data_IF_360206348208
#
_entry.id   IF_360206348208
#
_cell.length_a   1.000
_cell.length_b   1.000
_cell.length_c   1.000
_cell.angle_alpha   90.00
_cell.angle_beta   90.00
_cell.angle_gamma   90.00
#
_symmetry.space_group_name_H-M   'P 1'
#
loop_
_entity.id
_entity.type
_entity.pdbx_description
1 polymer ?
#
# COMPACT_ATOMS: atom_id res chain seq x y z
N UNK A 1 2.37 52.05 -26.41
CA UNK A 1 3.23 51.41 -27.65
C UNK A 1 3.76 50.25 -27.55
N UNK A 2 3.35 48.88 -28.10
CA UNK A 2 4.19 48.16 -28.31
C UNK A 2 3.73 47.34 -29.49
N UNK A 3 5.11 46.03 -29.88
CA UNK A 3 5.01 45.01 -30.90
C UNK A 3 6.02 45.37 -32.54
N UNK A 4 6.28 44.82 -33.17
CA UNK A 4 6.72 43.35 -32.59
C UNK A 4 7.92 42.73 -33.69
N UNK A 5 8.10 41.55 -33.49
CA UNK A 5 8.23 40.63 -34.77
C UNK A 5 9.33 39.63 -34.27
N UNK A 6 9.30 37.84 -34.96
CA UNK A 6 8.65 37.05 -35.46
C UNK A 6 9.17 35.72 -35.64
N UNK A 7 8.59 34.67 -35.06
CA UNK A 7 8.30 33.09 -35.14
C UNK A 7 9.19 32.75 -36.22
N UNK A 8 9.44 31.38 -36.76
CA UNK A 8 8.09 29.96 -35.78
C UNK A 8 8.33 28.83 -35.36
N UNK A 9 7.35 27.75 -34.94
CA UNK A 9 6.59 26.76 -35.13
C UNK A 9 7.38 25.59 -35.00
N UNK A 10 7.05 24.30 -34.15
CA UNK A 10 6.71 23.39 -34.40
C UNK A 10 5.80 22.81 -33.34
N UNK A 11 5.38 22.89 -32.61
CA UNK A 11 4.00 21.79 -32.46
C UNK A 11 3.91 20.14 -32.70
N UNK A 12 4.09 19.38 -30.89
CA UNK A 12 3.46 18.10 -31.16
C UNK A 12 2.83 17.84 -29.74
N UNK A 13 1.59 18.52 -29.70
CA UNK A 13 0.55 17.72 -28.60
C UNK A 13 0.18 17.07 -29.64
N UNK A 14 -0.25 15.70 -29.11
CA UNK A 14 -0.92 14.44 -29.23
C UNK A 14 -0.77 13.89 -27.92
N UNK A 15 -1.95 13.35 -27.36
CA UNK A 15 -3.50 13.35 -27.88
C UNK A 15 -4.22 12.47 -26.89
N UNK A 16 -4.64 12.85 -25.81
CA UNK A 16 -5.87 12.44 -24.95
C UNK A 16 -6.87 13.25 -25.51
N UNK A 17 -8.00 12.32 -25.50
CA UNK A 17 -9.25 12.56 -26.05
C UNK A 17 -9.51 12.28 -27.44
N UNK A 18 -10.02 11.20 -28.66
CA UNK A 18 -11.22 11.45 -28.76
C UNK A 18 -11.35 9.62 -29.35
N UNK A 19 -11.93 8.75 -28.44
CA UNK A 19 -12.98 7.84 -28.59
C UNK A 19 -13.36 8.07 -29.94
N UNK A 20 -14.25 6.43 -30.59
CA UNK A 20 -14.68 6.43 -31.73
C UNK A 20 -14.01 5.51 -33.00
N UNK A 21 -13.07 5.10 -33.29
CA UNK A 21 -12.69 4.45 -34.17
C UNK A 21 -11.46 3.65 -34.34
N UNK A 22 -11.23 2.46 -33.91
CA UNK A 22 -10.30 1.25 -34.02
C UNK A 22 -11.09 -0.18 -34.06
N UNK A 23 -12.38 -0.15 -34.83
CA UNK A 23 -11.75 -0.71 -36.33
C UNK A 23 -12.08 -2.10 -35.67
N UNK A 24 -13.15 -3.26 -35.39
CA UNK A 24 -13.81 -3.57 -36.47
C UNK A 24 -13.63 -3.35 -37.60
N UNK A 25 -13.07 -5.22 -38.26
CA UNK A 25 -12.18 -5.22 -38.99
C UNK A 25 -10.98 -5.17 -38.78
N UNK A 26 -10.15 -6.38 -38.43
CA UNK A 26 -9.75 -7.66 -39.00
C UNK A 26 -10.30 -9.13 -38.85
N UNK A 27 -11.28 -9.18 -38.24
CA UNK A 27 -11.93 -10.63 -38.95
C UNK A 27 -11.61 -10.82 -40.30
N UNK A 28 -10.09 -11.01 -41.05
CA UNK A 28 -10.02 -11.31 -42.14
C UNK A 28 -10.45 -12.70 -43.02
N UNK A 29 -12.32 -12.76 -42.60
CA UNK A 29 -12.39 -13.68 -43.53
C UNK A 29 -12.15 -13.00 -44.92
N UNK A 30 -10.66 -13.79 -45.32
CA UNK A 30 -10.70 -13.63 -46.54
C UNK A 30 -11.83 -14.51 -47.70
N UNK A 31 -12.22 -13.26 -48.53
CA UNK A 31 -13.55 -14.12 -49.26
C UNK A 31 -12.94 -15.07 -50.29
N UNK A 32 -13.29 -16.24 -50.00
CA UNK A 32 -13.00 -17.32 -49.99
C UNK A 32 -13.91 -17.66 -51.55
N UNK A 33 -13.80 -18.20 -52.53
CA UNK A 33 -14.58 -18.31 -53.55
C UNK A 33 -15.59 -19.43 -53.32
N UNK A 34 -16.75 -19.04 -53.76
CA UNK A 34 -18.12 -20.70 -52.66
C UNK A 34 -17.59 -21.56 -53.87
N UNK A 35 -16.75 -22.57 -52.85
CA UNK A 35 -16.87 -23.73 -52.60
C UNK A 35 -17.71 -24.36 -50.95
N UNK A 36 -18.53 -25.10 -51.08
CA UNK A 36 -19.78 -25.26 -49.67
C UNK A 36 -18.06 -25.72 -48.57
N UNK A 37 -19.09 -25.51 -47.43
CA UNK A 37 -18.03 -25.18 -45.77
C UNK A 37 -18.33 -26.91 -45.91
N UNK A 38 -16.84 -27.57 -45.99
CA UNK A 38 -16.87 -28.95 -45.46
C UNK A 38 -17.35 -29.53 -44.20
N UNK A 39 -18.45 -29.77 -43.52
CA UNK A 39 -18.89 -30.43 -42.24
C UNK A 39 -17.70 -30.77 -41.06
N UNK A 40 -16.86 -31.19 -42.03
CA UNK A 40 -15.32 -31.54 -40.86
C UNK A 40 -14.11 -30.10 -40.63
N UNK A 41 -14.10 -29.41 -41.58
CA UNK A 41 -13.53 -27.86 -41.25
C UNK A 41 -14.27 -27.30 -40.37
N UNK A 42 -15.72 -27.38 -40.44
CA UNK A 42 -16.57 -26.41 -39.08
C UNK A 42 -16.11 -27.09 -38.01
N UNK A 43 -16.39 -28.81 -37.70
CA UNK A 43 -15.81 -29.91 -36.49
C UNK A 43 -14.57 -29.00 -36.41
N UNK A 44 -13.64 -29.69 -37.31
CA UNK A 44 -11.90 -29.23 -36.27
C UNK A 44 -12.19 -27.47 -35.91
N UNK A 45 -12.57 -26.70 -36.33
CA UNK A 45 -12.91 -25.37 -36.04
C UNK A 45 -13.32 -24.94 -34.69
N UNK A 46 -14.47 -25.54 -34.34
CA UNK A 46 -15.23 -25.65 -33.35
C UNK A 46 -14.45 -26.46 -32.01
N UNK A 47 -13.68 -27.24 -32.29
CA UNK A 47 -12.97 -28.10 -31.59
C UNK A 47 -11.60 -27.09 -30.77
N UNK A 48 -11.16 -26.21 -31.83
CA UNK A 48 -9.96 -25.57 -31.24
C UNK A 48 -11.09 -24.19 -30.87
N UNK A 49 -11.47 -23.66 -31.25
CA UNK A 49 -12.70 -22.51 -30.36
C UNK A 49 -12.72 -23.48 -29.11
N UNK A 50 -13.18 -24.58 -28.57
CA UNK A 50 -13.61 -25.22 -27.24
C UNK A 50 -12.27 -25.57 -26.73
N UNK A 51 -10.92 -25.47 -26.92
CA UNK A 51 -9.81 -25.40 -26.20
C UNK A 51 -9.64 -24.38 -25.57
N UNK A 52 -9.57 -23.32 -26.46
CA UNK A 52 -9.21 -22.09 -26.84
C UNK A 52 -9.81 -21.30 -25.26
N UNK A 53 -11.16 -20.83 -25.51
CA UNK A 53 -12.39 -20.17 -24.58
C UNK A 53 -12.41 -21.20 -23.13
N UNK A 54 -11.84 -22.79 -22.95
CA UNK A 54 -11.76 -23.38 -21.77
C UNK A 54 -10.50 -22.92 -21.03
N UNK A 55 -9.24 -22.55 -22.04
CA UNK A 55 -7.62 -22.12 -21.13
C UNK A 55 -8.18 -20.80 -21.09
N UNK A 56 -8.96 -19.95 -21.65
CA UNK A 56 -8.82 -18.04 -21.43
C UNK A 56 -9.88 -18.59 -20.10
N UNK A 57 -10.92 -18.91 -20.03
CA UNK A 57 -11.47 -18.58 -18.71
C UNK A 57 -11.26 -19.33 -17.03
N UNK A 58 -10.01 -20.00 -17.33
CA UNK A 58 -9.27 -20.51 -16.60
C UNK A 58 -7.95 -19.43 -16.21
N UNK A 59 -8.18 -18.55 -16.97
CA UNK A 59 -7.07 -17.60 -16.49
C UNK A 59 -7.57 -16.51 -16.30
N UNK A 60 -8.82 -16.26 -16.28
CA UNK A 60 -9.67 -15.23 -16.00
C UNK A 60 -9.56 -15.50 -14.80
N UNK A 61 -10.37 -16.64 -14.15
CA UNK A 61 -10.66 -16.84 -12.81
C UNK A 61 -9.27 -16.66 -12.12
N UNK A 62 -8.53 -16.93 -12.40
CA UNK A 62 -6.67 -17.12 -11.69
C UNK A 62 -6.44 -15.88 -11.20
N UNK A 63 -6.23 -14.56 -12.82
CA UNK A 63 -6.15 -13.49 -12.27
C UNK A 63 -6.87 -12.60 -11.75
N UNK A 64 -8.22 -12.74 -11.26
CA UNK A 64 -9.20 -12.37 -10.51
C UNK A 64 -8.93 -12.60 -9.16
N UNK A 65 -8.66 -13.98 -8.87
CA UNK A 65 -8.20 -14.41 -7.54
C UNK A 65 -6.93 -13.25 -6.73
N UNK A 66 -6.24 -13.30 -8.07
CA UNK A 66 -4.61 -12.67 -8.03
C UNK A 66 -5.06 -11.35 -7.32
N UNK A 67 -5.54 -11.00 -8.02
CA UNK A 67 -6.13 -9.01 -8.12
C UNK A 67 -7.17 -8.83 -6.66
N UNK A 68 -7.93 -9.98 -6.24
CA UNK A 68 -8.77 -9.37 -4.96
C UNK A 68 -7.28 -10.15 -3.24
N UNK A 69 -6.18 -10.52 -3.89
CA UNK A 69 -5.13 -11.25 -2.83
C UNK A 69 -4.15 -9.77 -2.37
N UNK A 70 -4.17 -9.38 -4.05
CA UNK A 70 -3.79 -7.79 -4.14
C UNK A 70 -4.16 -6.70 -3.53
N UNK A 71 -5.61 -6.76 -3.53
CA UNK A 71 -6.25 -5.64 -3.21
C UNK A 71 -6.17 -5.85 -1.61
N UNK A 72 -6.26 -6.78 -1.12
CA UNK A 72 -6.50 -7.04 -0.03
C UNK A 72 -4.90 -6.52 1.03
N UNK A 73 -3.54 -7.10 0.44
CA UNK A 73 -2.58 -6.54 0.54
C UNK A 73 -2.61 -5.01 0.77
N UNK A 74 -2.81 -4.45 -0.37
CA UNK A 74 -2.78 -2.89 -0.65
C UNK A 74 -4.00 -1.80 0.52
N UNK A 75 -4.80 -2.72 0.97
CA UNK A 75 -5.30 -2.03 1.66
C UNK A 75 -4.65 -2.26 3.37
N UNK A 76 -4.39 -3.44 3.50
CA UNK A 76 -3.53 -3.66 4.82
C UNK A 76 -2.71 -2.72 4.87
N UNK A 77 -1.98 -2.30 4.10
CA UNK A 77 -0.16 -1.57 4.26
C UNK A 77 -1.10 -0.44 3.98
N UNK A 78 -2.06 -0.17 3.46
CA UNK A 78 -2.60 1.40 3.38
C UNK A 78 -3.32 1.67 5.01
N UNK A 79 -3.77 1.21 5.68
CA UNK A 79 -4.13 1.29 6.99
C UNK A 79 -2.72 0.91 7.99
N UNK A 80 -1.98 0.57 7.78
CA UNK A 80 -0.77 0.53 8.66
C UNK A 80 -0.08 1.80 7.96
N UNK A 81 0.15 2.25 6.97
CA UNK A 81 0.31 3.51 6.64
C UNK A 81 -0.57 5.04 7.75
N UNK A 82 -1.92 4.92 7.52
CA UNK A 82 -2.44 5.58 8.28
C UNK A 82 -2.52 5.67 9.85
N UNK A 83 -1.97 4.97 10.05
CA UNK A 83 -1.51 4.63 11.38
C UNK A 83 -0.15 5.43 11.75
N UNK A 84 0.67 4.71 10.73
CA UNK A 84 2.24 5.26 11.10
C UNK A 84 2.32 7.19 10.86
N UNK A 85 1.43 7.44 10.45
CA UNK A 85 1.61 8.99 9.97
C UNK A 85 0.72 9.39 11.19
N UNK A 86 -0.36 8.88 12.17
CA UNK A 86 -1.12 9.26 13.41
C UNK A 86 0.15 9.21 14.39
N UNK A 87 1.03 8.44 14.56
CA UNK A 87 2.30 8.10 15.38
C UNK A 87 3.00 8.63 15.12
N UNK A 88 3.48 9.57 13.93
CA UNK A 88 4.46 10.29 13.53
C UNK A 88 4.17 11.71 13.99
N UNK A 89 2.45 11.61 13.75
CA UNK A 89 2.12 13.13 14.01
C UNK A 89 2.27 13.46 15.60
N UNK A 90 1.75 12.58 16.70
CA UNK A 90 1.81 12.39 17.86
C UNK A 90 3.58 12.43 18.16
N UNK A 91 4.40 11.95 17.45
CA UNK A 91 5.45 12.11 18.22
C UNK A 91 6.54 12.96 17.93
N UNK A 92 5.53 14.41 16.71
CA UNK A 92 5.80 15.67 16.58
C UNK A 92 5.30 16.54 17.73
N UNK A 93 4.35 15.91 18.06
CA UNK A 93 3.74 17.25 19.02
C UNK A 93 4.28 16.81 20.68
N UNK A 94 4.83 15.84 20.68
CA UNK A 94 5.01 15.41 21.96
C UNK A 94 6.72 15.98 22.15
N UNK A 95 7.33 17.26 21.49
CA UNK A 95 8.05 17.74 21.78
C UNK A 95 7.57 18.88 22.64
N UNK A 96 6.30 19.62 23.16
CA UNK A 96 5.74 20.59 23.35
C UNK A 96 5.33 19.92 24.59
N UNK A 97 4.90 18.81 24.58
CA UNK A 97 4.46 18.35 25.81
C UNK A 97 5.30 17.11 26.95
N UNK A 98 6.55 17.28 26.41
CA UNK A 98 7.77 16.18 27.17
C UNK A 98 7.92 16.94 28.04
N UNK A 99 7.73 16.43 29.46
CA UNK A 99 8.39 17.34 30.38
C UNK A 99 8.97 16.10 31.50
N UNK A 100 9.81 16.59 32.01
CA UNK A 100 11.14 17.64 31.86
C UNK A 100 12.31 17.16 30.65
N UNK A 101 11.69 17.68 29.06
CA UNK A 101 12.88 17.19 28.04
C UNK A 101 14.50 16.68 28.98
N UNK A 102 14.99 17.64 29.80
CA UNK A 102 16.55 17.68 29.89
C UNK A 102 16.98 16.30 30.34
N UNK A 103 15.86 16.05 31.50
CA UNK A 103 15.91 14.56 32.08
C UNK A 103 15.82 13.22 31.49
N UNK A 104 15.15 13.75 30.37
CA UNK A 104 14.67 12.33 29.53
C UNK A 104 15.78 12.20 28.09
N UNK A 105 16.83 13.24 27.73
CA UNK A 105 17.65 13.46 26.88
C UNK A 105 18.99 13.02 27.48
N UNK A 106 19.05 13.33 28.79
CA UNK A 106 20.48 13.05 29.54
C UNK A 106 20.00 11.39 30.92
N UNK A 107 19.16 11.31 30.09
CA UNK A 107 18.69 9.12 30.70
C UNK A 107 19.82 8.64 30.49
N UNK A 108 20.31 7.47 31.47
CA UNK A 108 21.40 6.56 32.03
C UNK A 108 20.83 5.43 31.42
N UNK A 109 19.83 5.00 31.63
CA UNK A 109 18.78 3.77 31.36
C UNK A 109 17.77 3.84 30.63
N UNK A 110 17.59 2.73 29.51
CA UNK A 110 16.64 2.78 28.61
C UNK A 110 15.20 2.84 28.40
N UNK A 111 14.86 2.55 30.03
CA UNK A 111 13.22 2.72 30.33
C UNK A 111 13.23 4.89 30.42
N UNK A 112 14.24 5.00 30.88
CA UNK A 112 13.86 6.40 31.07
C UNK A 112 14.04 7.72 30.02
N UNK A 113 14.70 7.34 28.63
CA UNK A 113 14.87 7.79 28.02
C UNK A 113 13.70 8.47 27.21
N UNK A 114 13.71 9.10 26.13
CA UNK A 114 12.58 10.01 26.01
C UNK A 114 11.76 8.84 24.37
N UNK A 115 12.42 7.91 23.95
CA UNK A 115 11.62 6.82 23.67
C UNK A 115 10.51 5.96 24.21
N UNK A 116 11.25 5.55 25.64
CA UNK A 116 10.58 4.87 26.46
C UNK A 116 9.17 5.76 27.38
N UNK A 117 9.46 7.12 27.47
CA UNK A 117 8.71 7.84 28.27
C UNK A 117 7.33 8.45 27.22
N UNK A 118 7.68 8.34 25.60
CA UNK A 118 6.46 8.94 24.39
C UNK A 118 5.88 7.32 24.83
N UNK A 119 6.16 5.77 24.80
CA UNK A 119 5.28 4.64 24.89
C UNK A 119 4.67 4.89 26.00
N UNK A 120 5.40 5.16 26.98
CA UNK A 120 4.24 5.10 27.94
C UNK A 120 3.71 5.90 28.41
N UNK A 121 3.77 7.02 27.96
CA UNK A 121 2.55 8.36 27.77
C UNK A 121 1.17 8.33 27.73
N UNK A 122 -0.13 8.01 28.17
CA UNK A 122 -1.19 7.69 27.61
C UNK A 122 -1.87 9.07 27.07
N UNK A 123 -1.64 10.21 27.60
CA UNK A 123 -2.17 11.37 26.81
C UNK A 123 -1.32 11.92 25.74
N UNK A 124 0.16 12.16 25.50
CA UNK A 124 0.78 12.80 24.05
C UNK A 124 1.76 11.52 23.63
N UNK A 125 1.11 10.63 23.83
CA UNK A 125 2.30 9.32 23.67
C UNK A 125 1.26 8.21 22.88
N UNK A 126 2.07 6.36 23.27
CA UNK A 126 1.17 5.60 22.39
C UNK A 126 0.51 5.02 23.46
N UNK A 127 0.74 5.17 24.57
CA UNK A 127 -0.20 4.76 25.52
C UNK A 127 0.23 3.45 25.97
N UNK A 128 1.12 3.09 25.52
CA UNK A 128 1.86 1.37 25.81
C UNK A 128 2.39 1.25 24.66
N UNK A 129 2.85 -0.55 25.40
CA UNK A 129 3.94 -0.93 24.03
C UNK A 129 3.16 -1.43 23.18
N UNK A 130 2.02 -1.74 22.92
CA UNK A 130 1.00 -2.86 21.91
C UNK A 130 -0.34 -1.99 22.45
N UNK A 131 -0.77 -1.89 21.11
CA UNK A 131 -2.37 -1.12 20.75
C UNK A 131 -2.78 -2.28 20.08
N UNK A 132 -3.92 -3.13 20.14
CA UNK A 132 -4.55 -3.70 18.66
C UNK A 132 -6.01 -2.73 18.26
N UNK A 133 -5.75 -2.65 16.63
CA UNK A 133 -6.21 -1.80 15.92
C UNK A 133 -7.34 -2.48 15.49
N UNK A 134 -8.53 -2.21 15.37
CA UNK A 134 -10.00 -2.71 14.47
C UNK A 134 -10.89 -3.37 15.37
N UNK A 135 -11.79 -4.31 14.97
CA UNK A 135 -11.85 -4.60 13.09
C UNK A 135 -12.18 -3.95 12.28
N UNK A 136 -11.13 -4.28 11.27
CA UNK A 136 -11.57 -3.00 9.63
C UNK A 136 -11.80 -4.70 8.81
N UNK A 137 -12.51 -3.97 7.91
CA UNK A 137 -13.32 -5.48 6.95
C UNK A 137 -11.99 -4.84 5.53
N UNK A 138 -11.20 -5.66 5.17
CA UNK A 138 -10.42 -5.94 4.27
C UNK A 138 -11.01 -6.87 2.65
N UNK A 139 -11.11 -6.70 1.78
CA UNK A 139 -11.74 -7.24 0.46
C UNK A 139 -12.69 -8.61 0.93
N UNK A 140 -13.37 -8.16 2.00
CA UNK A 140 -15.02 -8.98 2.13
C UNK A 140 -14.49 -9.72 3.70
N UNK A 141 -12.95 -9.41 4.36
CA UNK A 141 -12.75 -10.31 5.41
C UNK A 141 -12.10 -9.08 6.92
N UNK A 142 -12.56 -9.70 8.09
CA UNK A 142 -12.20 -8.81 9.21
C UNK A 142 -10.79 -8.86 9.65
N UNK A 143 -9.91 -7.96 9.60
CA UNK A 143 -8.55 -7.65 10.43
C UNK A 143 -8.36 -7.26 11.47
N UNK A 144 -7.46 -7.59 12.03
CA UNK A 144 -7.16 -7.17 13.32
C UNK A 144 -5.82 -6.10 13.14
N UNK A 145 -5.32 -5.10 13.31
CA UNK A 145 -4.16 -4.72 13.23
C UNK A 145 -3.10 -4.40 14.64
N UNK A 146 -2.10 -5.09 15.12
CA UNK A 146 -1.49 -4.94 16.22
C UNK A 146 -0.50 -4.48 16.03
N UNK A 147 -0.30 -3.23 16.72
CA UNK A 147 1.37 -2.32 16.57
C UNK A 147 1.86 -2.63 18.30
N UNK A 148 2.93 -2.51 17.87
CA UNK A 148 4.09 -2.90 19.41
C UNK A 148 5.05 -2.02 18.52
N UNK A 149 5.29 -1.41 19.98
CA UNK A 149 6.56 -0.27 19.94
C UNK A 149 7.11 -0.41 20.78
N UNK A 150 8.68 -0.68 20.39
CA UNK A 150 9.55 -0.79 21.23
C UNK A 150 10.89 0.08 21.29
N UNK A 151 11.87 -0.14 21.99
CA UNK A 151 12.84 0.25 21.93
C UNK A 151 14.30 -0.30 22.11
N UNK A 152 15.84 -0.31 22.15
CA UNK A 152 16.47 -1.02 22.03
C UNK A 152 17.69 -0.66 23.32
N UNK A 153 17.95 -1.70 23.70
CA UNK A 153 18.88 -1.19 24.93
C UNK A 153 20.22 -0.65 24.87
N UNK A 154 20.83 -1.18 23.42
CA UNK A 154 22.00 -1.20 22.79
C UNK A 154 22.84 -0.12 22.10
N UNK A 155 22.18 0.62 21.41
CA UNK A 155 22.93 1.63 20.64
C UNK A 155 22.68 3.04 20.90
N UNK A 156 21.08 3.15 20.90
CA UNK A 156 20.11 4.38 21.03
C UNK A 156 18.79 4.64 21.48
N UNK A 157 18.90 4.04 23.11
CA UNK A 157 17.85 3.68 23.64
C UNK A 157 17.05 4.67 23.97
N UNK A 158 17.80 5.51 24.28
CA UNK A 158 16.47 6.85 24.29
C UNK A 158 16.14 7.69 23.26
N UNK A 159 16.70 7.45 21.91
CA UNK A 159 16.06 8.45 20.88
C UNK A 159 15.00 7.76 20.04
N UNK A 160 15.46 6.52 19.18
CA UNK A 160 15.15 5.53 18.85
C UNK A 160 13.23 4.73 19.08
N UNK A 161 12.49 4.65 18.19
CA UNK A 161 11.06 3.66 18.78
C UNK A 161 11.46 2.93 17.26
N UNK A 162 11.00 1.33 17.59
CA UNK A 162 10.58 0.75 16.66
C UNK A 162 9.06 0.52 16.77
N UNK A 163 8.53 0.59 15.66
CA UNK A 163 7.44 0.55 15.58
C UNK A 163 7.40 -0.76 14.10
N UNK A 164 6.89 -2.08 14.85
CA UNK A 164 5.81 -2.92 14.21
C UNK A 164 5.01 -2.69 14.14
N UNK A 165 4.05 -3.28 12.96
CA UNK A 165 2.87 -3.55 12.91
C UNK A 165 2.54 -4.67 12.25
N UNK A 166 1.48 -5.52 12.82
CA UNK A 166 1.41 -6.96 12.57
C UNK A 166 0.01 -6.85 12.08
N UNK A 167 -1.29 -7.21 10.80
CA UNK A 167 -2.56 -7.44 10.37
C UNK A 167 -3.08 -9.01 10.51
N UNK A 168 -3.63 -9.01 11.52
CA UNK A 168 -3.81 -10.36 10.92
C UNK A 168 -5.45 -10.79 10.52
N UNK A 169 -6.14 -11.88 10.09
CA UNK A 169 -7.64 -11.86 9.86
C UNK A 169 -7.81 -12.37 11.37
N UNK A 170 -9.30 -11.97 11.31
CA UNK A 170 -9.95 -12.62 12.55
C UNK A 170 -9.51 -13.91 12.96
N UNK A 171 -9.11 -14.76 13.95
CA UNK A 171 -9.72 -16.56 14.17
C UNK A 171 -8.49 -16.85 13.56
N UNK A 172 -7.53 -16.26 12.65
CA UNK A 172 -6.29 -16.60 12.11
C UNK A 172 -5.15 -16.55 13.02
N UNK A 173 -3.93 -17.19 12.89
CA UNK A 173 -2.43 -16.97 13.22
C UNK A 173 -1.18 -16.42 11.95
N UNK A 174 -1.78 -16.86 10.91
CA UNK A 174 -0.93 -15.71 9.98
C UNK A 174 -1.18 -14.81 9.37
N UNK A 175 0.17 -14.06 9.25
CA UNK A 175 0.04 -12.72 9.07
C UNK A 175 -0.36 -12.21 7.63
N UNK A 176 -0.94 -11.36 7.54
CA UNK A 176 -0.98 -10.74 5.86
C UNK A 176 -0.12 -10.08 5.22
N UNK A 177 -0.08 -8.83 6.56
CA UNK A 177 1.11 -8.01 6.15
C UNK A 177 1.86 -7.91 7.54
N UNK A 178 3.39 -7.51 7.79
CA UNK A 178 4.22 -6.84 8.61
C UNK A 178 5.12 -5.96 8.15
N UNK A 179 5.26 -5.01 8.68
CA UNK A 179 6.17 -3.79 8.78
C UNK A 179 6.73 -3.48 9.77
N UNK A 180 8.20 -3.33 9.96
CA UNK A 180 8.65 -3.10 10.97
C UNK A 180 9.10 -1.51 10.38
N UNK A 181 9.24 -0.52 11.51
CA UNK A 181 9.12 1.26 10.86
C UNK A 181 9.90 1.66 12.06
N UNK A 182 11.26 2.70 11.96
CA UNK A 182 11.69 3.80 12.97
C UNK A 182 11.01 4.71 12.72
N UNK A 183 10.56 4.97 13.85
CA UNK A 183 9.63 6.57 14.38
C UNK A 183 10.64 7.72 15.42
N UNK A 184 11.38 8.49 15.36
CA UNK A 184 12.09 9.54 15.88
C UNK A 184 11.31 10.43 16.57
N UNK A 185 10.82 10.70 17.79
CA UNK A 185 9.97 11.52 18.72
C UNK A 185 10.79 12.70 18.19
N UNK A 186 10.38 13.90 17.82
CA UNK A 186 11.30 15.36 17.59
C UNK A 186 11.81 15.73 18.65
N UNK A 187 10.77 15.61 19.97
CA UNK A 187 11.92 15.65 21.49
C UNK A 187 13.46 15.74 20.84
N UNK A 188 13.52 14.19 20.84
CA UNK A 188 15.08 13.87 20.68
C UNK A 188 16.29 15.04 19.68
N UNK A 189 15.10 15.88 18.15
CA UNK A 189 16.66 16.99 18.57
C UNK A 189 16.90 17.77 19.10
N UNK A 190 15.92 18.14 19.89
CA UNK A 190 16.43 19.09 20.71
C UNK A 190 17.30 18.63 21.96
N UNK A 191 17.89 17.82 21.92
CA UNK A 191 18.59 17.08 23.19
C UNK A 191 19.98 17.89 23.12
N UNK A 192 20.70 18.27 24.20
CA UNK A 192 22.20 19.28 24.29
C UNK A 192 23.25 17.79 23.58
#
# INVERSE_FOLDING_TARGET
MPSPLRTPWVSSRIGLQLLCSQRLQSFGFLRQSSQGFTLVEVLVSMLVAVIFVSMTMQALVTSAMFRIAATQYDEAVSWIQEDLEAVVRQAAQYETTALPYSSLCAAQTSANGLAASFINDSTGGLGGSSATLGPRALGGKYYNMTRTATYTDSYDPFKVLYVTYTVIPQGETRPIANVRTEVIPHGVFKCP
#
